data_IF_715742176204
#
_entry.id   IF_715742176204
#
_cell.length_a   1.000
_cell.length_b   1.000
_cell.length_c   1.000
_cell.angle_alpha   90.00
_cell.angle_beta   90.00
_cell.angle_gamma   90.00
#
_symmetry.space_group_name_H-M   'P 1'
#
loop_
_entity.id
_entity.type
_entity.pdbx_description
1 polymer ?
#
# COMPACT_ATOMS: atom_id res chain seq x y z
N UNK A 1 -1.01 -22.04 -19.73
CA UNK A 1 -1.40 -21.23 -19.06
C UNK A 1 -1.54 -19.83 -19.02
N UNK A 2 -2.40 -19.19 -19.10
CA UNK A 2 -2.61 -17.73 -19.15
C UNK A 2 -1.49 -16.87 -18.27
N UNK A 3 -0.89 -16.66 -19.22
CA UNK A 3 0.23 -15.34 -18.86
C UNK A 3 -0.57 -14.06 -17.72
N UNK A 4 0.01 -14.32 -17.03
CA UNK A 4 -0.24 -12.93 -15.68
C UNK A 4 0.05 -11.71 -16.87
N UNK A 5 -1.34 -10.89 -16.85
CA UNK A 5 -1.25 -9.68 -16.85
C UNK A 5 0.14 -8.56 -15.99
N UNK A 6 0.70 -8.13 -16.04
CA UNK A 6 1.72 -7.18 -14.86
C UNK A 6 0.95 -6.15 -14.56
N UNK A 7 0.16 -5.53 -15.49
CA UNK A 7 -0.90 -4.06 -15.37
C UNK A 7 -2.00 -4.62 -14.76
N UNK A 8 -2.78 -5.70 -14.59
CA UNK A 8 -3.61 -6.29 -14.17
C UNK A 8 -4.37 -5.43 -12.81
N UNK A 9 -2.93 -5.44 -11.43
CA UNK A 9 -3.26 -4.64 -10.18
C UNK A 9 -3.35 -3.23 -10.24
N UNK A 10 -3.37 -2.30 -11.91
CA UNK A 10 -3.26 -1.34 -11.83
C UNK A 10 -4.94 -0.73 -12.65
N UNK A 11 -5.32 -1.57 -12.53
CA UNK A 11 -6.59 -1.15 -13.57
C UNK A 11 -7.97 -1.06 -12.78
N UNK A 12 -8.76 -0.24 -12.92
CA UNK A 12 -10.03 0.28 -12.57
C UNK A 12 -9.79 0.81 -10.69
N UNK A 13 -8.55 1.64 -10.80
CA UNK A 13 -8.59 1.86 -9.14
C UNK A 13 -9.42 2.90 -8.51
N UNK A 14 -10.65 2.93 -9.09
CA UNK A 14 -11.34 4.08 -8.46
C UNK A 14 -12.25 3.95 -7.01
N UNK A 15 -12.61 2.32 -7.24
CA UNK A 15 -13.30 1.51 -6.29
C UNK A 15 -12.10 0.74 -5.53
N UNK A 16 -11.05 0.78 -5.60
CA UNK A 16 -10.37 -0.83 -5.56
C UNK A 16 -10.13 -0.72 -3.92
N UNK A 17 -10.48 -1.73 -3.42
CA UNK A 17 -10.02 -2.66 -2.41
C UNK A 17 -8.49 -3.08 -2.65
N UNK A 18 -8.11 -4.52 -1.97
CA UNK A 18 -7.45 -5.06 -2.46
C UNK A 18 -7.54 -5.64 -3.42
N UNK A 19 -6.17 -6.56 -3.88
CA UNK A 19 -6.22 -7.13 -5.21
C UNK A 19 -5.66 -8.36 -5.08
N UNK A 20 -6.16 -9.63 -6.00
CA UNK A 20 -5.37 -10.80 -5.97
C UNK A 20 -4.77 -11.07 -6.71
N UNK A 21 -3.67 -11.44 -6.46
CA UNK A 21 -2.30 -11.72 -7.51
C UNK A 21 -1.89 -12.92 -7.45
N UNK A 22 -1.93 -13.76 -8.69
CA UNK A 22 -1.56 -14.58 -9.00
C UNK A 22 -0.06 -14.95 -8.08
N UNK A 23 0.27 -16.13 -7.05
CA UNK A 23 1.28 -16.46 -6.98
C UNK A 23 1.97 -15.94 -5.26
N UNK A 24 1.29 -14.41 -5.22
CA UNK A 24 1.40 -13.61 -3.54
C UNK A 24 0.05 -13.52 -3.17
N UNK A 25 -0.67 -14.09 -3.71
CA UNK A 25 -2.28 -13.61 -2.70
C UNK A 25 -2.56 -12.19 -2.41
N UNK A 26 -3.38 -11.60 -1.64
CA UNK A 26 -4.04 -10.64 -1.16
C UNK A 26 -2.63 -9.23 -1.76
N UNK A 27 -2.97 -8.76 -2.67
CA UNK A 27 -2.33 -7.23 -2.49
C UNK A 27 -2.67 -5.68 -2.32
N UNK A 28 -2.38 -4.76 -2.13
CA UNK A 28 -2.43 -3.75 -2.40
C UNK A 28 -1.82 -2.43 -2.92
N UNK A 29 -2.37 -1.53 -3.45
CA UNK A 29 -2.00 -0.26 -4.31
C UNK A 29 -1.53 0.76 -3.59
N UNK A 30 -0.12 1.41 -3.21
CA UNK A 30 0.24 2.13 -3.13
C UNK A 30 0.24 3.71 -4.40
N UNK A 31 -0.16 5.25 -4.12
CA UNK A 31 0.05 5.56 -5.06
C UNK A 31 0.57 7.16 -4.71
N UNK A 32 1.74 8.07 -5.61
CA UNK A 32 2.14 8.65 -5.49
C UNK A 32 3.95 8.55 -5.02
N UNK A 33 4.53 9.75 -5.51
CA UNK A 33 5.62 9.91 -5.01
C UNK A 33 6.42 8.89 -3.54
N UNK A 34 5.78 10.33 -2.94
CA UNK A 34 6.03 10.14 -1.49
C UNK A 34 6.00 8.44 -0.48
N UNK A 35 4.51 8.46 -1.75
CA UNK A 35 4.07 6.92 -0.54
C UNK A 35 4.72 6.00 -1.28
N UNK A 36 5.17 5.47 -2.48
CA UNK A 36 6.11 4.56 -3.03
C UNK A 36 7.11 4.90 -2.27
N UNK A 37 7.98 5.64 -2.62
CA UNK A 37 9.55 5.97 -2.01
C UNK A 37 9.23 5.33 -0.65
N UNK A 38 8.48 5.53 0.16
CA UNK A 38 8.23 5.33 1.78
C UNK A 38 8.07 4.17 1.59
N UNK A 39 7.59 3.28 1.02
CA UNK A 39 6.33 1.82 0.75
C UNK A 39 8.09 0.97 -0.13
N UNK A 40 9.06 1.62 -0.70
CA UNK A 40 10.41 1.11 -0.98
C UNK A 40 11.29 1.20 0.19
N UNK A 41 11.30 1.63 1.12
CA UNK A 41 12.04 1.92 2.24
C UNK A 41 11.83 0.86 3.39
N UNK A 42 10.11 0.83 3.01
CA UNK A 42 9.53 0.05 4.33
C UNK A 42 9.92 -1.78 3.56
N UNK A 43 10.33 -2.08 2.64
CA UNK A 43 10.34 -3.13 1.65
C UNK A 43 11.46 -3.45 2.11
N UNK A 44 12.61 -2.43 1.91
CA UNK A 44 14.19 -2.83 2.66
C UNK A 44 14.34 -3.52 3.29
N UNK A 45 13.52 -2.94 4.59
CA UNK A 45 13.71 -3.50 5.94
C UNK A 45 12.57 -4.29 6.35
N UNK A 46 12.25 -4.82 5.67
CA UNK A 46 11.60 -6.63 5.24
C UNK A 46 10.18 -6.64 5.86
N UNK A 47 9.37 -5.13 5.94
CA UNK A 47 8.37 -4.98 6.51
C UNK A 47 7.11 -5.20 5.53
N UNK A 48 7.44 -4.91 4.50
CA UNK A 48 6.42 -5.23 3.19
C UNK A 48 7.32 -5.77 2.32
N UNK A 49 6.76 -6.29 0.60
CA UNK A 49 6.61 -7.54 -0.24
C UNK A 49 6.24 -6.36 -1.07
N UNK A 50 6.78 -5.76 -2.18
CA UNK A 50 7.02 -4.94 -3.15
C UNK A 50 7.20 -5.63 -4.32
N UNK A 51 5.62 -5.99 -5.02
CA UNK A 51 6.09 -6.81 -6.33
C UNK A 51 6.30 -6.29 -7.76
N UNK A 52 5.40 -5.04 -8.05
CA UNK A 52 5.96 -4.01 -9.49
C UNK A 52 5.45 -3.15 -8.58
N UNK A 53 6.51 -1.86 -9.52
CA UNK A 53 5.95 -0.66 -9.82
C UNK A 53 5.72 0.10 -11.00
N UNK A 54 4.56 0.69 -11.28
CA UNK A 54 3.98 0.93 -12.29
C UNK A 54 4.61 2.82 -12.25
N UNK A 55 5.54 3.58 -13.27
CA UNK A 55 6.11 4.67 -13.27
C UNK A 55 5.78 5.24 -14.75
N UNK A 56 5.94 6.49 -14.91
CA UNK A 56 6.00 7.26 -16.11
C UNK A 56 7.60 7.22 -16.28
N UNK A 57 7.59 7.44 -18.07
CA UNK A 57 9.35 7.07 -18.17
C UNK A 57 10.47 7.76 -17.37
N UNK A 58 9.93 8.80 -17.25
CA UNK A 58 10.68 9.85 -16.53
C UNK A 58 10.70 9.22 -14.63
N UNK A 59 9.85 9.16 -14.45
CA UNK A 59 9.55 8.58 -12.56
C UNK A 59 10.43 7.06 -12.75
N UNK A 60 10.35 6.45 -13.88
CA UNK A 60 11.22 5.29 -13.86
C UNK A 60 12.67 5.31 -13.75
N UNK A 61 12.96 6.42 -14.41
CA UNK A 61 14.79 6.61 -14.39
C UNK A 61 15.24 6.95 -12.82
N UNK A 62 14.35 7.92 -12.29
CA UNK A 62 14.94 8.14 -10.52
C UNK A 62 14.38 7.35 -10.29
N UNK A 63 13.78 5.99 -9.97
CA UNK A 63 13.93 4.79 -8.89
C UNK A 63 14.20 3.81 -9.09
N UNK A 64 14.69 2.95 -10.35
CA UNK A 64 15.14 2.35 -11.05
C UNK A 64 15.87 1.65 -10.02
N UNK A 65 17.14 2.42 -9.81
CA UNK A 65 18.16 2.03 -8.42
C UNK A 65 18.03 1.77 -6.89
N UNK A 66 16.58 2.39 -6.36
CA UNK A 66 16.31 2.34 -5.41
C UNK A 66 15.29 0.48 -5.46
N UNK A 67 15.06 0.11 -6.30
CA UNK A 67 14.01 -0.68 -6.24
C UNK A 67 14.53 -1.98 -5.58
N UNK A 68 13.82 -2.81 -4.40
CA UNK A 68 14.00 -4.07 -4.18
C UNK A 68 14.70 -5.23 -5.16
N UNK A 69 15.25 -6.01 -4.90
CA UNK A 69 15.29 -7.04 -5.66
C UNK A 69 14.14 -7.88 -5.64
N UNK A 70 14.04 -8.35 -6.99
CA UNK A 70 12.87 -8.80 -7.60
C UNK A 70 11.36 -8.25 -7.62
N UNK A 71 11.51 -6.66 -7.95
CA UNK A 71 10.43 -5.86 -8.13
C UNK A 71 10.37 -5.49 -9.88
N UNK A 72 9.03 -5.76 -10.16
CA UNK A 72 9.07 -5.89 -11.23
C UNK A 72 9.15 -3.85 -11.85
N UNK A 73 10.02 -3.24 -12.87
CA UNK A 73 9.64 -2.11 -13.00
C UNK A 73 8.73 -1.81 -14.65
N UNK A 74 7.37 -1.58 -14.21
CA UNK A 74 6.20 -1.21 -15.49
C UNK A 74 6.19 0.04 -15.84
N UNK A 75 7.04 0.34 -17.48
CA UNK A 75 6.83 1.91 -17.44
C UNK A 75 5.90 1.96 -18.88
N UNK A 76 5.20 2.94 -18.61
CA UNK A 76 4.15 3.44 -19.53
C UNK A 76 4.16 5.17 -19.94
N UNK A 77 3.42 5.76 -20.87
CA UNK A 77 3.21 7.44 -21.01
C UNK A 77 2.05 7.37 -19.95
N UNK A 78 1.68 8.81 -19.44
CA UNK A 78 1.27 8.90 -18.42
C UNK A 78 -0.46 9.03 -18.82
N UNK A 79 -0.85 8.80 -20.11
CA UNK A 79 -2.27 8.70 -20.64
C UNK A 79 -2.84 7.33 -20.37
N UNK A 80 -1.57 6.43 -20.90
CA UNK A 80 -2.35 4.60 -20.92
C UNK A 80 -1.95 4.33 -18.90
N UNK A 81 -1.27 5.02 -18.04
CA UNK A 81 -1.26 5.29 -16.98
C UNK A 81 -2.82 5.71 -16.29
N UNK A 82 -2.98 6.31 -16.76
CA UNK A 82 -4.50 7.17 -16.51
C UNK A 82 -5.86 6.42 -16.92
N UNK A 83 -5.70 5.71 -18.10
CA UNK A 83 -6.64 4.72 -18.84
C UNK A 83 -6.69 3.88 -17.87
N UNK A 84 -5.66 3.03 -17.44
CA UNK A 84 -5.68 1.62 -16.66
C UNK A 84 -6.43 1.98 -15.05
N UNK A 85 -5.81 3.09 -14.45
CA UNK A 85 -6.33 3.46 -13.24
C UNK A 85 -7.92 4.09 -13.29
N UNK A 86 -8.12 3.82 -14.47
CA UNK A 86 -9.33 5.10 -14.43
C UNK A 86 -9.78 6.36 -14.14
N UNK A 87 -8.61 7.12 -13.80
CA UNK A 87 -8.71 8.62 -13.51
C UNK A 87 -7.33 9.02 -13.73
N UNK A 88 -7.73 10.54 -14.14
CA UNK A 88 -6.32 11.19 -14.10
C UNK A 88 -5.06 10.96 -13.40
N UNK A 89 -4.15 10.83 -13.73
CA UNK A 89 -2.78 10.03 -12.78
C UNK A 89 -1.85 11.43 -13.16
N UNK A 90 -1.24 12.19 -12.25
CA UNK A 90 -0.61 13.02 -12.33
C UNK A 90 0.93 12.79 -11.31
N UNK A 91 0.56 11.87 -10.49
CA UNK A 91 1.49 11.73 -9.46
C UNK A 91 3.06 10.34 -9.88
N UNK A 92 2.61 10.26 -11.57
CA UNK A 92 4.36 9.53 -11.72
C UNK A 92 3.92 8.18 -10.92
N UNK A 93 3.49 7.77 -10.14
CA UNK A 93 4.39 6.22 -9.76
C UNK A 93 2.85 6.01 -9.04
N UNK A 94 3.07 4.44 -8.93
CA UNK A 94 2.56 3.31 -8.63
C UNK A 94 3.35 2.26 -7.82
N UNK A 95 2.87 1.45 -6.85
CA UNK A 95 3.38 0.43 -6.49
C UNK A 95 1.84 -0.86 -6.08
N UNK A 96 2.53 -1.93 -6.33
CA UNK A 96 1.52 -2.92 -6.16
C UNK A 96 2.44 -3.66 -4.83
N UNK A 97 2.02 -4.35 -3.74
CA UNK A 97 2.37 -4.77 -2.49
C UNK A 97 1.44 -5.53 -2.41
N UNK A 98 1.93 -7.16 -1.76
CA UNK A 98 1.92 -8.08 -0.87
C UNK A 98 1.40 -7.10 0.08
N UNK A 99 -0.10 -7.58 0.67
CA UNK A 99 -0.21 -7.52 2.09
C UNK A 99 -0.06 -8.21 2.80
N UNK A 100 0.88 -7.88 3.91
CA UNK A 100 1.63 -8.46 5.04
C UNK A 100 1.23 -9.30 5.89
N UNK A 101 1.01 -10.38 6.52
CA UNK A 101 0.45 -11.27 7.52
C UNK A 101 -0.16 -10.64 8.46
N UNK A 102 -0.94 -10.49 9.14
CA UNK A 102 -1.36 -9.78 10.61
C UNK A 102 -0.53 -10.71 11.20
N UNK A 103 -0.46 -9.30 12.31
CA UNK A 103 0.28 -9.54 13.80
C UNK A 103 0.00 -10.81 14.41
N UNK A 104 0.76 -11.72 15.16
CA UNK A 104 -0.03 -12.83 15.90
C UNK A 104 -0.87 -12.10 17.12
N UNK A 105 -1.64 -12.94 17.33
CA UNK A 105 -2.70 -12.45 18.65
C UNK A 105 -1.47 -11.93 20.03
N UNK A 106 -0.18 -12.98 20.05
CA UNK A 106 0.74 -12.43 21.06
C UNK A 106 1.24 -11.24 21.29
N UNK A 107 1.28 -10.46 20.23
CA UNK A 107 2.03 -9.23 19.85
C UNK A 107 1.21 -8.32 20.96
N UNK A 108 -0.47 -8.54 20.99
CA UNK A 108 -0.83 -7.31 22.09
C UNK A 108 -0.29 -7.33 23.91
N UNK A 109 0.34 -8.81 23.72
CA UNK A 109 1.08 -8.79 25.25
C UNK A 109 2.37 -7.69 25.71
N UNK A 110 2.97 -6.98 24.20
CA UNK A 110 4.03 -6.32 24.80
C UNK A 110 3.56 -5.07 24.05
N UNK A 111 2.10 -5.02 23.77
CA UNK A 111 2.11 -3.78 23.15
C UNK A 111 1.81 -2.34 25.04
N UNK A 112 2.05 -1.21 24.95
CA UNK A 112 1.78 -0.76 26.50
C UNK A 112 1.07 0.62 25.79
N UNK A 113 1.11 0.96 24.87
CA UNK A 113 0.28 1.56 24.25
C UNK A 113 -0.71 1.20 22.64
N UNK A 114 -2.25 1.16 23.40
CA UNK A 114 -3.02 0.03 22.35
C UNK A 114 -4.00 1.76 21.76
N UNK A 115 -4.26 1.65 20.72
CA UNK A 115 -5.67 2.11 20.07
C UNK A 115 -6.36 1.36 20.04
N UNK A 116 -7.33 1.55 20.47
CA UNK A 116 -8.72 0.42 20.51
C UNK A 116 -9.96 1.12 19.59
N UNK A 117 -10.07 0.93 18.48
CA UNK A 117 -11.29 1.25 17.58
C UNK A 117 -12.11 0.09 17.18
N UNK A 118 -13.38 0.28 18.52
CA UNK A 118 -14.58 -1.00 17.97
C UNK A 118 -15.51 -1.00 16.85
N UNK A 119 -15.08 0.27 16.19
CA UNK A 119 -15.94 0.11 14.83
C UNK A 119 -15.95 1.45 13.94
N UNK A 120 -15.79 1.18 12.81
CA UNK A 120 -15.17 2.20 12.03
C UNK A 120 -16.32 1.98 10.57
N UNK A 121 -16.36 3.08 10.09
CA UNK A 121 -17.22 3.52 8.32
C UNK A 121 -16.71 4.37 7.51
N UNK A 122 -15.37 4.35 7.98
CA UNK A 122 -15.12 5.38 6.66
C UNK A 122 -13.43 5.13 6.60
N UNK A 123 -12.79 4.76 5.74
CA UNK A 123 -11.51 4.46 5.27
C UNK A 123 -10.66 5.64 5.50
N UNK A 124 -11.27 6.90 4.98
CA UNK A 124 -10.77 7.69 5.34
C UNK A 124 -9.83 8.41 6.95
N UNK A 125 -11.43 8.58 7.83
CA UNK A 125 -11.07 8.19 9.54
C UNK A 125 -9.82 7.02 9.73
N UNK A 126 -9.92 5.73 9.58
CA UNK A 126 -9.36 4.51 9.85
C UNK A 126 -7.52 5.27 9.35
N UNK A 127 -7.68 5.93 8.11
CA UNK A 127 -6.33 6.30 7.48
C UNK A 127 -5.79 7.76 8.32
N UNK A 128 -6.55 8.60 8.67
CA UNK A 128 -5.78 9.37 9.80
C UNK A 128 -5.94 8.99 11.09
N UNK A 129 -6.35 8.08 11.43
CA UNK A 129 -6.21 7.71 12.84
C UNK A 129 -4.80 6.77 12.83
N UNK A 130 -4.26 5.89 12.03
CA UNK A 130 -3.67 4.96 11.81
C UNK A 130 -2.31 6.17 11.60
N UNK A 131 -2.37 7.41 10.91
CA UNK A 131 -1.12 8.02 10.78
C UNK A 131 -1.26 8.97 12.20
N UNK A 132 -2.43 9.44 12.66
CA UNK A 132 -1.91 10.35 14.28
C UNK A 132 -1.47 8.99 15.45
N UNK A 133 -2.03 8.00 15.23
CA UNK A 133 -1.19 6.97 16.25
C UNK A 133 0.25 6.44 15.83
N UNK A 134 0.59 6.26 14.79
CA UNK A 134 1.75 6.33 14.72
C UNK A 134 3.06 7.44 15.46
N UNK A 135 2.40 8.64 14.65
CA UNK A 135 2.90 10.02 14.94
C UNK A 135 3.13 10.12 16.49
N UNK A 136 2.42 9.77 17.01
CA UNK A 136 2.47 9.67 18.87
C UNK A 136 3.01 8.31 19.26
N UNK A 137 3.39 7.44 18.60
CA UNK A 137 4.12 6.46 18.51
C UNK A 137 3.34 5.55 19.90
N UNK A 138 2.39 5.12 19.48
CA UNK A 138 1.62 3.92 19.82
C UNK A 138 1.96 2.81 18.88
N UNK A 139 2.09 1.43 20.14
CA UNK A 139 2.70 0.70 19.48
C UNK A 139 1.74 -0.26 18.78
N UNK A 140 0.43 0.15 18.89
CA UNK A 140 -0.36 -0.98 18.00
C UNK A 140 -2.11 -0.39 17.66
N UNK A 141 -2.87 -1.08 16.95
CA UNK A 141 -4.00 -0.65 16.87
C UNK A 141 -5.02 -1.82 16.73
N UNK A 142 -6.12 -2.05 17.68
CA UNK A 142 -6.94 -3.14 17.73
C UNK A 142 -8.28 -2.57 16.74
N UNK A 143 -8.38 -2.88 15.56
CA UNK A 143 -9.34 -2.23 14.96
C UNK A 143 -10.92 -3.30 14.72
N UNK A 144 -11.71 -3.07 15.71
CA UNK A 144 -12.70 -3.87 14.95
C UNK A 144 -14.04 -3.56 13.82
N UNK A 145 -14.61 -4.17 13.47
CA UNK A 145 -15.16 -4.38 12.16
C UNK A 145 -15.85 -3.01 11.50
N UNK A 146 -15.22 -2.73 9.99
CA UNK A 146 -15.16 -1.89 9.51
C UNK A 146 -14.08 -1.77 7.88
N UNK A 147 -13.91 -0.71 7.36
CA UNK A 147 -13.14 -0.30 6.13
C UNK A 147 -11.65 -0.99 6.59
N UNK A 148 -11.30 -1.99 5.47
CA UNK A 148 -9.85 -2.70 5.54
C UNK A 148 -8.90 -1.31 5.31
N UNK A 149 -7.79 -2.07 6.23
CA UNK A 149 -6.66 -1.27 6.62
C UNK A 149 -6.02 -0.87 5.04
N UNK A 150 -5.66 -1.67 4.74
CA UNK A 150 -5.13 -1.96 2.86
C UNK A 150 -5.79 -1.56 1.91
N UNK A 151 -6.89 -0.62 1.86
CA UNK A 151 -7.95 -0.15 0.81
C UNK A 151 -6.90 1.16 0.37
N UNK A 152 -6.75 1.34 -0.80
CA UNK A 152 -5.88 2.66 -1.47
C UNK A 152 -6.33 3.68 -1.08
N UNK A 153 -7.22 3.91 -0.37
CA UNK A 153 -7.98 5.08 0.19
C UNK A 153 -7.35 4.99 1.91
N UNK A 154 -7.41 3.87 2.60
CA UNK A 154 -6.79 3.58 4.21
C UNK A 154 -5.32 4.08 3.47
N UNK A 155 -4.68 3.15 2.98
CA UNK A 155 -3.06 3.69 2.29
C UNK A 155 -2.36 4.76 2.40
N UNK A 156 -3.51 5.12 0.98
CA UNK A 156 -3.22 7.11 0.62
C UNK A 156 -3.32 7.87 2.03
N UNK A 157 -4.29 7.99 2.44
CA UNK A 157 -4.60 9.15 3.87
C UNK A 157 -3.50 8.94 4.93
N UNK A 158 -3.53 7.50 5.17
CA UNK A 158 -2.37 7.00 6.35
C UNK A 158 -1.04 7.56 5.92
N UNK A 159 -0.54 7.80 4.82
CA UNK A 159 0.53 8.23 4.26
C UNK A 159 1.92 7.43 4.73
N UNK A 160 1.51 5.87 4.82
CA UNK A 160 2.41 4.83 5.24
C UNK A 160 2.34 4.09 6.05
N UNK A 161 1.54 4.98 7.25
CA UNK A 161 1.91 4.31 8.38
C UNK A 161 0.62 2.95 8.57
N UNK A 162 0.01 2.42 7.82
CA UNK A 162 -0.76 1.25 8.11
C UNK A 162 0.82 0.25 7.74
N UNK A 163 1.62 0.29 7.15
CA UNK A 163 3.03 -0.43 7.29
C UNK A 163 4.20 -0.79 8.24
N UNK A 164 3.96 0.81 9.16
CA UNK A 164 4.42 1.00 10.25
C UNK A 164 4.22 0.42 11.61
N UNK A 165 2.32 0.68 11.90
CA UNK A 165 1.93 0.18 12.85
C UNK A 165 1.39 -1.06 13.53
N UNK A 166 1.36 -1.84 13.90
CA UNK A 166 0.61 -3.36 13.78
C UNK A 166 -0.83 -2.79 14.01
N UNK A 167 -1.79 -3.45 13.02
CA UNK A 167 -3.48 -2.71 12.89
C UNK A 167 -4.16 -4.69 12.49
#
# INVERSE_FOLDING_TARGET
MPTFDPWEPYRDLRFAGTREHPGHGTCFIAEGRILVEDLLEAARAGRVKVLSVAATTSAAAEIRDRLPVGTELLTAEPSVLSGLAGFPFHRGLMACAQVPAPPPDSALFWTRRLLVLPRLYDSENLGLLLRSAAALGLDGVLAGPGPGQWTRRTVRVSMGAVWRIPV
#
